data_IF_026325678626
#
_entry.id   IF_026325678626
#
_cell.length_a   1.000
_cell.length_b   1.000
_cell.length_c   1.000
_cell.angle_alpha   90.00
_cell.angle_beta   90.00
_cell.angle_gamma   90.00
#
_symmetry.space_group_name_H-M   'P 1'
#
loop_
_entity.id
_entity.type
_entity.pdbx_description
1 polymer ?
#
# COMPACT_ATOMS: atom_id res chain seq x y z
N UNK A 1 -2.56 -15.59 1.16
CA UNK A 1 -2.78 -13.72 1.89
C UNK A 1 -4.27 -13.48 2.14
N UNK A 2 -4.85 -13.56 1.01
CA UNK A 2 -6.17 -13.18 0.91
C UNK A 2 -7.33 -13.77 2.19
N UNK A 3 -7.28 -14.89 2.37
CA UNK A 3 -8.16 -15.71 3.11
C UNK A 3 -8.10 -15.43 4.70
N UNK A 4 -7.21 -14.77 4.69
CA UNK A 4 -6.33 -14.81 6.23
C UNK A 4 -5.97 -16.47 6.88
N UNK A 5 -6.07 -17.34 6.30
CA UNK A 5 -5.68 -18.91 6.73
C UNK A 5 -4.45 -19.10 5.94
N UNK A 6 -3.72 -20.25 6.41
CA UNK A 6 -3.10 -21.33 5.62
C UNK A 6 -3.36 -22.56 6.01
N UNK A 7 -3.66 -24.06 5.31
CA UNK A 7 -3.74 -25.07 5.33
C UNK A 7 -2.33 -25.85 4.84
N UNK A 8 -1.73 -26.08 6.13
CA UNK A 8 -0.61 -27.01 6.13
C UNK A 8 -0.83 -28.53 6.26
N UNK A 9 -0.76 -29.34 5.15
CA UNK A 9 -1.05 -30.69 4.85
C UNK A 9 0.24 -31.56 5.08
N UNK A 10 0.37 -32.39 6.00
CA UNK A 10 1.36 -33.48 6.18
C UNK A 10 1.02 -34.69 6.32
N UNK A 11 1.71 -36.20 5.92
CA UNK A 11 0.95 -37.35 5.92
C UNK A 11 0.46 -37.77 6.97
N UNK A 12 0.90 -37.08 8.14
CA UNK A 12 -0.26 -37.08 9.66
C UNK A 12 -0.92 -36.56 10.49
N UNK A 13 -0.40 -35.02 9.41
CA UNK A 13 -1.72 -34.34 10.38
C UNK A 13 -1.69 -33.26 9.23
N UNK A 14 -2.87 -32.39 9.68
CA UNK A 14 -3.17 -31.39 9.21
C UNK A 14 -3.85 -30.04 10.23
N UNK A 15 -2.71 -28.90 9.75
CA UNK A 15 -2.85 -28.02 10.66
C UNK A 15 -3.59 -26.53 10.09
N UNK A 16 -4.29 -26.07 10.11
CA UNK A 16 -4.98 -24.71 9.60
C UNK A 16 -4.31 -23.80 10.72
N UNK A 17 -3.38 -22.41 10.11
CA UNK A 17 -2.88 -21.39 10.75
C UNK A 17 -4.08 -19.94 10.18
N UNK A 18 -4.17 -19.66 11.23
CA UNK A 18 -4.67 -17.72 10.67
C UNK A 18 -3.54 -16.94 10.28
N UNK A 19 -3.39 -16.34 9.48
CA UNK A 19 -2.95 -15.39 9.14
C UNK A 19 -3.11 -14.03 8.88
N UNK A 20 -3.83 -13.77 9.53
CA UNK A 20 -3.99 -11.95 10.26
C UNK A 20 -2.80 -11.42 10.48
N UNK A 21 -2.04 -10.89 10.03
CA UNK A 21 -1.13 -10.38 10.63
C UNK A 21 -0.76 -8.90 9.59
N UNK A 22 -0.05 -8.34 9.88
CA UNK A 22 0.45 -6.62 8.82
C UNK A 22 1.56 -7.43 8.74
N UNK A 23 2.21 -7.18 7.12
CA UNK A 23 2.88 -7.24 6.97
C UNK A 23 3.84 -6.11 6.39
N UNK A 24 5.15 -6.24 6.54
CA UNK A 24 6.33 -4.87 6.59
C UNK A 24 7.33 -5.40 6.32
N UNK A 25 7.87 -4.82 5.03
CA UNK A 25 9.54 -5.69 4.56
C UNK A 25 10.00 -4.53 4.16
N UNK A 26 11.31 -4.09 4.54
CA UNK A 26 12.30 -3.60 3.54
C UNK A 26 13.47 -4.45 3.15
N UNK A 27 13.74 -3.65 1.77
CA UNK A 27 14.79 -4.47 0.83
C UNK A 27 15.64 -3.45 0.24
N UNK A 28 16.97 -3.65 -0.20
CA UNK A 28 17.80 -2.52 -0.73
C UNK A 28 17.41 -2.58 -2.59
N UNK A 29 17.88 -1.37 -2.70
CA UNK A 29 17.32 -1.33 -4.38
C UNK A 29 17.76 -2.04 -5.20
N UNK A 30 19.17 -2.46 -4.97
CA UNK A 30 19.97 -3.33 -5.67
C UNK A 30 21.02 -4.13 -4.90
N UNK A 31 22.00 -4.85 -5.35
CA UNK A 31 22.41 -5.81 -4.51
C UNK A 31 23.52 -5.27 -3.23
N UNK A 32 24.55 -3.65 -4.16
CA UNK A 32 25.34 -3.22 -3.67
C UNK A 32 24.52 -2.29 -2.82
N UNK A 33 23.25 -1.85 -2.42
CA UNK A 33 22.72 -0.90 -1.72
C UNK A 33 22.29 0.04 -2.53
N UNK A 34 23.40 0.92 -3.15
CA UNK A 34 23.51 2.03 -3.44
C UNK A 34 23.16 2.66 -4.56
N UNK A 35 22.10 2.36 -5.54
CA UNK A 35 21.58 2.65 -7.03
C UNK A 35 20.45 3.72 -6.44
N UNK A 36 20.13 4.58 -4.96
CA UNK A 36 19.17 5.71 -5.08
C UNK A 36 20.26 6.25 -3.86
N UNK A 37 21.45 6.10 -3.77
CA UNK A 37 22.25 6.80 -3.29
C UNK A 37 22.73 7.97 -3.49
N UNK A 38 22.46 8.75 -3.11
CA UNK A 38 23.22 10.59 -3.42
C UNK A 38 24.71 10.81 -2.85
N UNK A 39 24.90 9.92 -1.91
CA UNK A 39 26.38 10.08 -1.44
C UNK A 39 27.45 9.23 -2.19
N UNK A 40 26.80 7.44 -2.62
CA UNK A 40 27.73 6.77 -2.83
C UNK A 40 27.34 5.95 -4.39
N UNK A 41 28.25 5.62 -5.25
CA UNK A 41 27.76 5.47 -6.53
C UNK A 41 27.73 3.66 -6.81
N UNK A 42 26.74 3.72 -7.58
CA UNK A 42 26.14 2.09 -7.19
C UNK A 42 27.06 1.33 -8.31
N UNK A 43 27.54 0.13 -8.00
CA UNK A 43 28.77 -0.83 -8.71
C UNK A 43 27.77 -1.79 -9.24
N UNK A 44 26.59 -1.96 -9.12
CA UNK A 44 25.65 -3.05 -9.99
C UNK A 44 25.35 -2.69 -11.45
N UNK A 45 25.63 -3.66 -11.82
CA UNK A 45 25.06 -3.50 -13.83
C UNK A 45 23.67 -3.48 -14.11
N UNK A 46 22.93 -3.58 -14.87
CA UNK A 46 21.95 -3.73 -14.89
C UNK A 46 21.38 -4.87 -14.97
N UNK A 47 21.94 -6.16 -15.22
CA UNK A 47 21.84 -7.81 -15.19
C UNK A 47 21.31 -7.98 -13.92
N UNK A 48 22.28 -7.92 -12.92
CA UNK A 48 22.68 -7.65 -11.60
C UNK A 48 21.42 -7.29 -11.05
N UNK A 49 21.60 -5.90 -10.92
CA UNK A 49 20.05 -5.05 -10.89
C UNK A 49 18.20 -6.13 -11.19
N UNK A 50 18.86 -6.54 -12.74
CA UNK A 50 17.53 -7.42 -12.92
C UNK A 50 16.99 -8.38 -12.17
N UNK A 51 18.38 -9.09 -11.66
CA UNK A 51 18.36 -10.37 -10.96
C UNK A 51 17.96 -10.58 -9.66
N UNK A 52 18.53 -9.39 -9.23
CA UNK A 52 18.44 -9.31 -8.05
C UNK A 52 16.78 -9.12 -7.72
N UNK A 53 15.49 -7.93 -8.48
CA UNK A 53 14.76 -7.20 -8.71
C UNK A 53 13.69 -9.05 -8.41
N UNK A 54 14.17 -9.65 -9.23
CA UNK A 54 13.74 -10.61 -9.90
C UNK A 54 13.24 -11.80 -8.84
N UNK A 55 13.91 -11.77 -7.78
CA UNK A 55 13.73 -12.67 -6.50
C UNK A 55 12.34 -12.63 -6.18
N UNK A 56 12.20 -11.64 -6.29
CA UNK A 56 10.56 -11.36 -5.88
C UNK A 56 9.14 -11.48 -6.93
N UNK A 57 8.46 -12.30 -6.98
CA UNK A 57 8.04 -12.30 -7.82
C UNK A 57 6.66 -11.37 -7.94
N UNK A 58 6.30 -11.08 -9.40
CA UNK A 58 5.21 -10.16 -9.60
C UNK A 58 3.95 -10.66 -8.90
N UNK A 59 3.16 -11.55 -8.93
CA UNK A 59 2.12 -12.17 -7.97
C UNK A 59 2.49 -11.88 -6.46
N UNK A 60 3.62 -11.92 -5.96
CA UNK A 60 3.75 -11.40 -4.68
C UNK A 60 3.59 -9.98 -4.58
N UNK A 61 4.62 -9.54 -5.44
CA UNK A 61 4.48 -7.66 -4.99
C UNK A 61 3.16 -6.96 -5.40
N UNK A 62 2.14 -7.53 -6.21
CA UNK A 62 0.85 -7.24 -6.41
C UNK A 62 -0.11 -7.85 -4.82
N UNK A 63 0.40 -8.27 -4.07
CA UNK A 63 -0.13 -8.60 -2.98
C UNK A 63 0.41 -7.38 -2.09
N UNK A 64 1.08 -6.38 -2.41
CA UNK A 64 1.59 -5.18 -0.86
C UNK A 64 0.88 -4.12 -1.55
N UNK A 65 0.50 -3.97 -0.48
CA UNK A 65 -0.51 -2.55 -0.89
C UNK A 65 -0.21 -1.50 -0.73
N UNK A 66 0.96 -1.36 0.05
CA UNK A 66 1.75 0.09 -0.12
C UNK A 66 3.18 0.17 -0.53
N UNK A 67 3.97 0.28 -1.50
CA UNK A 67 5.14 0.16 -1.75
C UNK A 67 5.87 2.15 -2.04
N UNK A 68 6.75 1.89 -0.98
CA UNK A 68 7.48 3.28 -0.66
C UNK A 68 8.70 2.97 -0.87
N UNK A 69 9.45 3.87 -1.72
CA UNK A 69 10.40 4.24 -1.92
C UNK A 69 11.35 5.58 -0.73
N UNK A 70 12.29 4.79 -0.19
CA UNK A 70 13.45 5.32 0.64
C UNK A 70 14.69 6.41 0.03
N UNK A 71 14.55 7.32 -0.24
CA UNK A 71 15.80 8.35 -0.46
C UNK A 71 16.74 8.83 0.82
N UNK A 72 18.08 9.13 0.66
CA UNK A 72 18.85 9.56 1.30
C UNK A 72 18.24 11.07 2.20
N UNK A 73 18.15 10.99 3.65
CA UNK A 73 17.57 12.15 3.74
C UNK A 73 18.89 12.74 4.40
N UNK A 74 19.24 13.62 4.04
CA UNK A 74 20.04 14.60 4.85
C UNK A 74 19.46 15.57 6.28
N UNK A 75 19.64 14.98 7.32
CA UNK A 75 19.64 15.88 8.85
C UNK A 75 19.29 16.99 8.68
N UNK A 76 18.99 18.24 7.73
CA UNK A 76 18.56 18.87 8.09
C UNK A 76 17.07 19.64 7.86
N UNK A 77 16.18 18.41 7.94
CA UNK A 77 14.97 18.66 8.27
C UNK A 77 14.07 19.04 9.44
N UNK A 78 13.84 19.89 10.15
CA UNK A 78 13.60 20.35 10.87
C UNK A 78 11.68 20.35 11.32
N UNK A 79 11.25 19.53 10.47
CA UNK A 79 9.94 18.83 10.66
C UNK A 79 10.27 17.48 10.74
N UNK A 80 10.25 17.25 12.17
CA UNK A 80 10.58 16.03 12.50
C UNK A 80 8.61 15.57 13.27
N UNK A 81 7.61 15.22 12.48
CA UNK A 81 6.54 14.99 12.96
C UNK A 81 6.71 13.56 14.57
N UNK A 82 5.79 13.80 15.75
CA UNK A 82 6.37 12.99 16.43
C UNK A 82 5.74 11.89 16.81
N UNK A 83 6.26 10.82 17.17
CA UNK A 83 5.16 9.40 16.99
C UNK A 83 3.99 9.60 17.80
N UNK A 84 4.05 10.72 18.97
CA UNK A 84 2.21 11.16 19.20
C UNK A 84 1.28 11.41 18.26
N UNK A 85 1.73 12.77 17.76
CA UNK A 85 1.26 12.90 16.52
C UNK A 85 0.59 12.40 15.22
N UNK A 86 1.89 11.72 14.90
CA UNK A 86 1.10 10.21 13.89
C UNK A 86 0.24 9.37 14.65
N UNK A 87 0.27 9.01 16.28
CA UNK A 87 -0.50 8.29 16.63
C UNK A 87 -2.36 8.98 16.79
N UNK A 88 -2.06 10.10 17.32
CA UNK A 88 -3.30 11.06 16.88
C UNK A 88 -4.49 11.18 16.08
N UNK A 89 -3.33 11.18 14.58
CA UNK A 89 -3.87 10.98 13.37
C UNK A 89 -4.95 9.77 13.16
N UNK A 90 -3.66 8.48 13.69
CA UNK A 90 -4.17 7.08 13.21
C UNK A 90 -5.82 6.94 13.77
N UNK A 91 -5.45 7.74 15.27
CA UNK A 91 -6.98 7.47 16.28
C UNK A 91 -8.07 8.23 15.30
N UNK A 92 -7.91 9.49 14.79
CA UNK A 92 -8.53 10.10 14.22
C UNK A 92 -9.41 9.74 13.00
N UNK A 93 -8.57 8.83 12.00
CA UNK A 93 -8.87 7.90 10.76
C UNK A 93 -9.60 6.90 11.18
N UNK A 94 -8.98 6.16 12.48
CA UNK A 94 -9.96 5.15 13.16
C UNK A 94 -11.40 5.18 13.82
N UNK A 95 -11.69 6.35 14.05
CA UNK A 95 -12.68 6.72 15.21
C UNK A 95 -13.59 6.80 13.33
N UNK A 96 -13.17 7.34 12.68
CA UNK A 96 -14.15 7.54 11.38
C UNK A 96 -14.59 6.29 10.64
N UNK A 97 -13.78 5.45 10.69
CA UNK A 97 -13.91 4.30 9.94
C UNK A 97 -15.58 3.90 11.03
N UNK A 98 -15.31 3.60 12.54
CA UNK A 98 -16.12 2.80 13.25
C UNK A 98 -17.68 3.45 13.11
N UNK A 99 -17.45 5.29 13.67
CA UNK A 99 -18.72 6.18 13.03
C UNK A 99 -19.56 5.75 11.40
N UNK A 100 -18.37 5.84 10.55
CA UNK A 100 -19.61 4.88 9.42
C UNK A 100 -19.46 3.60 9.54
N UNK A 101 -20.15 2.77 10.47
CA UNK A 101 -20.59 1.74 10.79
C UNK A 101 -20.39 0.66 10.31
N UNK A 102 -18.82 0.60 9.35
CA UNK A 102 -18.09 -0.37 8.99
C UNK A 102 -17.82 -1.42 9.82
N UNK A 103 -17.72 -2.97 9.60
CA UNK A 103 -17.40 -3.82 10.69
C UNK A 103 -15.88 -3.96 10.05
N UNK A 104 -15.21 -4.05 9.48
CA UNK A 104 -13.71 -3.91 8.97
C UNK A 104 -12.80 -2.54 8.74
N UNK A 105 -11.60 -2.71 8.93
CA UNK A 105 -10.86 -1.67 8.54
C UNK A 105 -10.62 -1.74 7.33
N UNK A 106 -10.80 -0.19 6.57
CA UNK A 106 -10.61 0.00 5.31
C UNK A 106 -9.65 -0.84 4.29
N UNK A 107 -8.40 -1.32 5.09
CA UNK A 107 -7.82 -2.39 4.39
C UNK A 107 -8.58 -3.50 3.94
N UNK A 108 -9.47 -4.47 4.95
CA UNK A 108 -9.87 -5.37 4.64
C UNK A 108 -11.62 -5.45 4.30
N UNK A 109 -11.81 -4.69 3.90
CA UNK A 109 -13.04 -4.30 2.98
C UNK A 109 -13.02 -5.02 1.94
N UNK A 110 -14.27 -6.06 1.57
CA UNK A 110 -14.41 -6.94 0.72
C UNK A 110 -15.22 -5.87 -0.17
N UNK A 111 -15.52 -6.57 -1.79
CA UNK A 111 -16.00 -5.27 -2.82
C UNK A 111 -17.57 -4.88 -2.72
N UNK A 112 -18.07 -5.49 -1.84
CA UNK A 112 -19.57 -4.61 -1.71
C UNK A 112 -19.71 -3.53 -0.67
N UNK A 113 -18.10 -3.95 0.35
CA UNK A 113 -18.20 -2.21 1.02
C UNK A 113 -17.02 -1.73 0.11
N UNK A 114 -16.40 -2.10 -0.73
CA UNK A 114 -15.84 -0.65 -1.03
C UNK A 114 -16.69 -0.17 -2.03
N UNK A 115 -17.81 -0.94 -2.89
CA UNK A 115 -18.54 0.00 -3.51
C UNK A 115 -19.57 1.06 -2.68
N UNK A 116 -19.99 0.60 -1.55
CA UNK A 116 -20.78 1.62 0.00
C UNK A 116 -19.67 2.66 0.29
N UNK A 117 -18.44 2.41 0.82
CA UNK A 117 -17.33 3.10 1.55
C UNK A 117 -16.13 4.17 0.75
N UNK A 118 -16.48 3.64 -0.38
CA UNK A 118 -15.10 4.33 -1.18
C UNK A 118 -15.75 4.75 -2.22
N UNK A 119 -16.41 5.80 -1.89
CA UNK A 119 -17.32 7.02 -3.14
C UNK A 119 -16.25 8.03 -3.27
N UNK A 120 -16.30 8.11 -4.86
CA UNK A 120 -15.10 9.12 -5.29
C UNK A 120 -15.61 10.08 -5.92
N UNK A 121 -15.44 11.69 -5.94
CA UNK A 121 -15.62 12.32 -6.57
C UNK A 121 -15.53 12.22 -8.02
N UNK A 122 -16.09 13.01 -9.01
CA UNK A 122 -16.34 12.84 -10.50
C UNK A 122 -15.00 13.09 -11.28
N UNK A 123 -13.84 13.96 -10.82
CA UNK A 123 -12.28 14.37 -11.14
C UNK A 123 -11.86 12.94 -11.00
N UNK A 124 -12.23 12.21 -9.36
CA UNK A 124 -10.73 11.24 -9.07
C UNK A 124 -11.58 9.87 -9.95
N UNK A 125 -12.91 10.01 -10.44
CA UNK A 125 -13.04 8.89 -11.19
C UNK A 125 -12.35 9.14 -12.66
N UNK A 126 -12.41 10.25 -12.76
CA UNK A 126 -12.11 10.25 -14.28
C UNK A 126 -10.44 9.92 -14.47
N UNK A 127 -9.90 10.14 -13.16
CA UNK A 127 -8.40 9.70 -12.90
C UNK A 127 -8.35 8.01 -12.48
N UNK A 128 -9.22 7.54 -11.90
CA UNK A 128 -9.13 6.41 -11.77
C UNK A 128 -9.12 5.74 -12.92
N UNK A 129 -10.05 6.22 -13.92
CA UNK A 129 -10.12 5.27 -15.07
C UNK A 129 -8.98 5.25 -16.02
N UNK A 130 -8.42 6.76 -16.26
CA UNK A 130 -7.20 7.01 -16.71
C UNK A 130 -5.86 6.58 -16.32
N UNK A 131 -5.63 6.15 -15.01
CA UNK A 131 -4.91 4.94 -14.44
C UNK A 131 -4.69 3.62 -14.68
N UNK A 132 -5.97 3.47 -14.44
CA UNK A 132 -6.49 1.80 -14.95
C UNK A 132 -5.86 1.50 -16.16
N UNK A 133 -6.46 2.62 -17.56
CA UNK A 133 -6.34 2.31 -18.39
C UNK A 133 -4.30 2.02 -18.68
N UNK A 134 -3.65 3.48 -18.04
CA UNK A 134 -2.32 3.74 -18.49
C UNK A 134 -1.14 2.69 -17.31
N UNK A 135 -1.72 2.34 -16.55
CA UNK A 135 -0.91 0.88 -15.58
C UNK A 135 -1.36 -0.18 -16.10
N UNK A 136 -2.54 -0.43 -16.79
CA UNK A 136 -2.81 -1.96 -17.13
C UNK A 136 -3.53 -2.42 -15.78
N UNK A 137 -3.90 -1.61 -14.91
CA UNK A 137 -4.46 -2.35 -13.57
C UNK A 137 -5.91 -3.28 -13.47
N UNK A 138 -4.98 -4.16 -12.92
CA UNK A 138 -6.07 -5.23 -12.24
C UNK A 138 -7.36 -4.99 -11.58
N UNK A 139 -8.54 -5.66 -11.50
CA UNK A 139 -9.52 -5.13 -10.57
C UNK A 139 -9.12 -5.37 -9.14
N UNK A 140 -7.90 -6.12 -8.30
CA UNK A 140 -7.45 -6.37 -7.64
C UNK A 140 -6.54 -5.36 -7.08
N UNK A 141 -5.85 -4.66 -8.06
CA UNK A 141 -5.01 -3.63 -8.07
C UNK A 141 -6.32 -1.72 -7.87
N UNK A 142 -6.94 -2.16 -8.36
CA UNK A 142 -8.29 -1.24 -8.49
C UNK A 142 -8.75 -0.87 -7.16
N UNK A 143 -8.94 -2.12 -6.67
CA UNK A 143 -9.61 -2.46 -5.00
C UNK A 143 -7.98 -1.86 -3.63
N UNK A 144 -7.28 -2.27 -4.31
CA UNK A 144 -6.06 -1.82 -3.35
C UNK A 144 -6.07 -0.17 -3.71
N UNK A 145 -5.93 0.29 -4.56
CA UNK A 145 -5.82 1.96 -4.63
C UNK A 145 -7.03 2.79 -3.62
N UNK A 146 -8.45 2.01 -4.20
CA UNK A 146 -9.36 2.49 -3.72
C UNK A 146 -9.98 2.86 -1.76
N UNK A 147 -8.99 1.16 -1.22
CA UNK A 147 -8.49 0.95 0.11
C UNK A 147 -7.46 2.33 0.87
N UNK A 148 -6.56 2.14 -0.16
CA UNK A 148 -5.59 2.89 0.25
C UNK A 148 -5.74 4.64 -0.01
N UNK A 149 -7.00 4.86 -0.74
CA UNK A 149 -7.53 6.46 -1.01
C UNK A 149 -8.30 6.89 0.00
N UNK A 150 -9.14 5.60 0.60
CA UNK A 150 -9.96 5.81 1.43
C UNK A 150 -9.60 5.79 2.87
N UNK A 151 -8.40 5.44 3.21
CA UNK A 151 -7.59 5.60 4.16
C UNK A 151 -7.27 7.27 4.12
N UNK A 152 -6.20 7.54 3.15
CA UNK A 152 -6.08 8.58 2.80
C UNK A 152 -7.18 10.00 3.14
N UNK A 153 -8.47 9.78 2.65
CA UNK A 153 -9.17 10.39 2.61
C UNK A 153 -9.95 11.08 4.11
N UNK A 154 -10.07 9.31 5.28
CA UNK A 154 -9.80 9.64 6.59
C UNK A 154 -9.03 10.35 6.89
N UNK A 155 -7.65 9.77 6.96
CA UNK A 155 -6.71 10.92 7.57
C UNK A 155 -7.05 12.61 7.10
N UNK A 156 -7.79 12.99 6.04
CA UNK A 156 -7.73 14.04 5.58
C UNK A 156 -9.04 14.55 5.92
N UNK A 157 -10.16 14.35 6.76
CA UNK A 157 -11.20 14.56 7.25
C UNK A 157 -12.36 14.61 5.66
N UNK A 158 -11.68 14.16 4.98
CA UNK A 158 -12.99 13.96 3.52
C UNK A 158 -14.25 12.86 3.70
N UNK A 159 -15.12 13.07 3.63
CA UNK A 159 -16.57 12.62 3.20
C UNK A 159 -16.05 11.89 2.06
N UNK A 160 -15.95 11.89 1.17
CA UNK A 160 -16.01 11.14 0.29
C UNK A 160 -14.29 11.21 -0.48
N UNK A 161 -13.34 9.98 -1.61
CA UNK A 161 -12.38 10.42 -1.68
C UNK A 161 -12.21 11.62 -3.22
N UNK A 162 -11.43 12.13 -2.25
CA UNK A 162 -11.29 13.76 -3.63
C UNK A 162 -9.71 12.77 -4.98
N UNK A 163 -9.61 13.70 -5.92
CA UNK A 163 -8.69 13.66 -6.76
C UNK A 163 -7.27 13.36 -5.76
N UNK A 164 -7.21 14.48 -4.70
CA UNK A 164 -5.79 14.64 -4.00
C UNK A 164 -5.67 13.14 -3.23
N UNK A 165 -6.43 12.77 -2.33
CA UNK A 165 -6.42 11.21 -2.24
C UNK A 165 -6.37 10.29 -2.75
N UNK A 166 -6.69 10.27 -3.83
CA UNK A 166 -6.59 9.10 -5.36
C UNK A 166 -5.30 9.50 -5.93
N UNK A 167 -4.97 10.53 -5.98
CA UNK A 167 -3.51 10.66 -6.51
C UNK A 167 -2.12 10.03 -5.55
N UNK A 168 -2.68 10.57 -4.21
CA UNK A 168 -1.68 10.08 -2.68
C UNK A 168 -1.97 8.54 -3.11
N UNK A 169 -2.58 7.86 -3.54
CA UNK A 169 -2.92 6.13 -2.92
C UNK A 169 -1.86 5.76 -4.13
N UNK A 170 -2.42 6.28 -5.73
CA UNK A 170 -1.19 6.19 -6.87
C UNK A 170 -0.06 6.11 -6.50
N UNK A 171 0.50 7.03 -5.91
CA UNK A 171 2.11 7.27 -5.67
C UNK A 171 2.27 5.96 -4.49
N UNK A 172 1.75 5.37 -3.89
CA UNK A 172 2.09 3.87 -3.27
C UNK A 172 2.26 2.80 -3.70
N UNK A 173 1.38 2.90 -4.94
CA UNK A 173 1.95 1.51 -6.21
C UNK A 173 3.05 1.51 -6.70
N UNK A 174 3.80 0.41 -6.81
CA UNK A 174 4.76 0.02 -7.72
C UNK A 174 4.19 0.56 -9.56
N UNK A 175 5.93 1.02 -9.49
CA UNK A 175 5.75 1.46 -11.14
C UNK A 175 6.70 0.63 -11.79
#
# INVERSE_FOLDING_TARGET
MEDNKILISRVNSKTLYETKFIFIAAMNPCPCGNLLSSVKECRCNELEIQRYKGRLSEPFLDRIDLYVVMNDSFSDNKNIVSSKELHENVIKAFIKQKQRGQKELNGKLNEEDIKKYCILDDEAKIILEKARLNYQLSFRSVNKVLKVARTIADLNDNAIITKNDLLKSLNFRRR
#
